data_IF_578572928592
#
_entry.id   IF_578572928592
#
_cell.length_a   1.000
_cell.length_b   1.000
_cell.length_c   1.000
_cell.angle_alpha   90.00
_cell.angle_beta   90.00
_cell.angle_gamma   90.00
#
_symmetry.space_group_name_H-M   'P 1'
#
loop_
_entity.id
_entity.type
_entity.pdbx_description
1 polymer ?
#
# COMPACT_ATOMS: atom_id res chain seq x y z
N UNK A 1 -18.32 19.37 -6.08
CA UNK A 1 -16.94 19.47 -7.45
C UNK A 1 -16.86 18.14 -8.24
N UNK A 2 -16.18 18.29 -9.60
CA UNK A 2 -16.24 17.24 -10.68
C UNK A 2 -14.69 16.18 -10.10
N UNK A 3 -14.60 15.17 -10.40
CA UNK A 3 -13.54 14.28 -10.20
C UNK A 3 -12.52 14.92 -11.05
N UNK A 4 -12.94 15.61 -12.57
CA UNK A 4 -11.99 16.33 -13.63
C UNK A 4 -11.20 17.46 -12.10
N UNK A 5 -11.98 18.59 -11.93
CA UNK A 5 -12.07 19.62 -10.70
C UNK A 5 -10.56 19.39 -10.00
N UNK A 6 -11.21 18.05 -9.19
CA UNK A 6 -10.06 17.37 -7.84
C UNK A 6 -8.78 17.08 -8.64
N UNK A 7 -8.51 16.33 -9.84
CA UNK A 7 -7.61 15.96 -10.41
C UNK A 7 -6.39 16.95 -10.89
N UNK A 8 -7.77 18.39 -11.32
CA UNK A 8 -6.81 19.03 -11.90
C UNK A 8 -6.10 19.58 -10.27
N UNK A 9 -6.94 20.58 -9.28
CA UNK A 9 -6.47 20.82 -8.24
C UNK A 9 -5.59 19.83 -7.86
N UNK A 10 -5.43 18.30 -7.52
CA UNK A 10 -3.80 17.90 -7.32
C UNK A 10 -2.84 17.95 -8.03
N UNK A 11 -3.08 17.95 -9.20
CA UNK A 11 -1.92 18.39 -9.89
C UNK A 11 -1.29 19.53 -9.19
N UNK A 12 -1.92 20.96 -9.22
CA UNK A 12 -1.36 21.78 -8.83
C UNK A 12 -0.63 21.71 -7.38
N UNK A 13 -1.22 21.08 -6.23
CA UNK A 13 -0.44 21.21 -5.22
C UNK A 13 1.28 20.62 -5.21
N UNK A 14 1.78 21.58 -4.02
CA UNK A 14 3.46 21.04 -3.90
C UNK A 14 3.46 19.19 -3.75
N UNK A 15 4.86 19.00 -4.00
CA UNK A 15 4.97 17.63 -3.91
C UNK A 15 4.96 16.76 -3.07
N UNK A 16 4.86 17.56 -1.80
CA UNK A 16 4.35 16.80 -0.53
C UNK A 16 3.29 16.89 -0.28
N UNK A 17 2.19 17.50 -0.71
CA UNK A 17 0.65 17.55 -0.32
C UNK A 17 0.16 16.38 -1.34
N UNK A 18 1.13 16.73 -2.43
CA UNK A 18 0.26 15.24 -3.53
C UNK A 18 1.03 13.94 -3.05
N UNK A 19 1.85 13.47 -1.92
CA UNK A 19 2.12 12.73 -1.35
C UNK A 19 1.59 12.33 -0.37
N UNK A 20 1.08 12.95 0.04
CA UNK A 20 -0.27 12.79 1.42
C UNK A 20 -1.52 12.80 0.29
N UNK A 21 -1.81 13.02 -0.04
CA UNK A 21 -2.85 12.52 -0.90
C UNK A 21 -3.46 11.23 -1.62
N UNK A 22 -1.86 11.09 -2.49
CA UNK A 22 -1.73 9.56 -2.74
C UNK A 22 -1.86 8.53 -1.64
N UNK A 23 -1.31 8.72 -0.44
CA UNK A 23 -0.95 8.01 0.61
C UNK A 23 -2.64 7.93 1.46
N UNK A 24 -3.21 9.00 1.50
CA UNK A 24 -4.47 9.00 1.84
C UNK A 24 -6.01 8.03 1.20
N UNK A 25 -5.45 8.33 -0.08
CA UNK A 25 -6.19 7.23 -1.17
C UNK A 25 -5.73 5.85 -1.09
N UNK A 26 -4.77 5.74 -0.61
CA UNK A 26 -4.05 4.43 -1.08
C UNK A 26 -4.46 3.69 0.63
N UNK A 27 -4.54 4.07 1.65
CA UNK A 27 -5.06 3.87 2.88
C UNK A 27 -6.52 4.10 2.54
N UNK A 28 -7.53 4.58 1.95
CA UNK A 28 -8.49 4.43 1.77
C UNK A 28 -8.99 3.03 1.03
N UNK A 29 -7.79 2.40 0.32
CA UNK A 29 -8.42 1.62 -0.53
C UNK A 29 -8.27 0.20 0.14
N UNK A 30 -6.87 0.60 0.74
CA UNK A 30 -6.79 -0.62 2.11
C UNK A 30 -7.52 -0.98 3.20
N UNK A 31 -8.19 0.14 3.38
CA UNK A 31 -9.56 0.58 4.64
C UNK A 31 -10.52 -1.00 4.14
N UNK A 32 -11.01 -0.60 2.61
CA UNK A 32 -12.36 -1.30 2.42
C UNK A 32 -11.56 -2.58 1.57
N UNK A 33 -10.21 -2.81 1.21
CA UNK A 33 -10.21 -4.30 0.97
C UNK A 33 -9.73 -5.11 2.13
N UNK A 34 -10.86 -5.88 3.23
CA UNK A 34 -10.91 -6.70 3.81
C UNK A 34 -10.59 -7.84 3.53
N UNK A 35 -10.42 -8.13 2.36
CA UNK A 35 -9.62 -9.64 1.98
C UNK A 35 -8.22 -9.88 1.91
N UNK A 36 -7.77 -8.63 1.58
CA UNK A 36 -6.36 -7.92 1.80
C UNK A 36 -5.68 -8.12 3.70
N UNK A 37 -6.41 -7.10 4.03
CA UNK A 37 -6.40 -7.22 5.80
C UNK A 37 -6.07 -8.82 6.31
N UNK A 38 -7.46 -9.48 5.99
CA UNK A 38 -7.63 -10.68 6.33
C UNK A 38 -6.44 -11.80 5.96
N UNK A 39 -5.99 -11.59 4.61
CA UNK A 39 -4.31 -12.40 4.49
C UNK A 39 -3.27 -11.93 5.15
N UNK A 40 -3.16 -10.63 5.09
CA UNK A 40 -2.37 -9.84 5.83
C UNK A 40 -1.86 -10.39 7.42
N UNK A 41 -3.30 -10.68 8.32
CA UNK A 41 -3.54 -11.13 9.51
C UNK A 41 -2.90 -12.42 9.56
N UNK A 42 -3.42 -13.24 8.99
CA UNK A 42 -3.36 -14.87 8.67
C UNK A 42 -1.55 -14.89 8.83
N UNK A 43 -1.29 -13.82 7.49
CA UNK A 43 0.25 -13.74 6.94
C UNK A 43 1.32 -13.56 8.32
N UNK A 44 0.60 -12.51 9.24
CA UNK A 44 1.71 -12.22 10.39
C UNK A 44 1.68 -13.11 11.85
N UNK A 45 0.19 -13.50 11.72
CA UNK A 45 -0.06 -14.55 12.86
C UNK A 45 0.55 -16.30 12.58
N UNK A 46 1.06 -16.10 11.11
CA UNK A 46 1.93 -17.42 10.92
C UNK A 46 3.21 -17.64 11.72
N UNK A 47 3.14 -18.83 12.23
CA UNK A 47 4.03 -19.31 13.17
C UNK A 47 4.69 -20.22 12.74
N UNK A 48 4.66 -20.85 11.68
CA UNK A 48 5.05 -21.73 11.08
C UNK A 48 6.60 -21.21 9.68
N UNK A 49 7.22 -21.81 10.70
CA UNK A 49 8.73 -21.18 9.58
C UNK A 49 8.91 -21.43 8.15
N UNK A 50 8.18 -22.54 8.01
CA UNK A 50 8.05 -23.36 6.63
C UNK A 50 7.18 -21.94 5.58
N UNK A 51 6.61 -21.29 6.21
CA UNK A 51 5.40 -20.47 5.27
C UNK A 51 6.38 -19.25 4.99
N UNK A 52 7.76 -18.82 5.88
CA UNK A 52 8.59 -17.31 5.90
C UNK A 52 9.12 -17.59 5.01
N UNK A 53 9.17 -16.18 3.77
CA UNK A 53 10.33 -15.95 3.15
C UNK A 53 11.56 -15.85 3.62
N UNK A 54 12.51 -16.78 3.01
CA UNK A 54 13.83 -16.38 3.44
C UNK A 54 14.94 -15.47 3.02
N UNK A 55 15.54 -15.07 4.06
CA UNK A 55 16.21 -13.60 3.97
C UNK A 55 17.23 -13.61 2.40
N UNK A 56 17.58 -14.47 1.74
CA UNK A 56 18.36 -14.33 0.72
C UNK A 56 17.53 -14.08 -0.53
N UNK A 57 16.07 -15.31 -0.34
CA UNK A 57 15.49 -15.06 -1.43
C UNK A 57 14.56 -13.55 -1.61
N UNK A 58 14.20 -13.04 -0.35
CA UNK A 58 13.93 -11.20 -0.59
C UNK A 58 14.86 -10.91 -0.81
N UNK A 59 16.33 -10.56 -0.85
CA UNK A 59 17.44 -9.62 -1.41
C UNK A 59 17.51 -9.96 -2.86
N UNK A 60 16.77 -11.36 -2.96
CA UNK A 60 17.24 -11.51 -4.90
C UNK A 60 15.76 -10.75 -5.57
N UNK A 61 14.40 -10.87 -4.98
CA UNK A 61 13.44 -10.99 -5.68
C UNK A 61 13.09 -8.64 -5.36
N UNK A 62 13.92 -8.35 -4.30
CA UNK A 62 13.69 -6.50 -4.17
C UNK A 62 14.95 -6.22 -4.19
N UNK A 63 16.14 -6.69 -4.63
CA UNK A 63 17.10 -5.97 -4.65
C UNK A 63 16.80 -5.25 -5.90
N UNK A 64 16.21 -3.98 -5.82
CA UNK A 64 16.84 -2.97 -6.63
C UNK A 64 18.25 -2.07 -6.73
#
# INVERSE_FOLDING_TARGET
>A
MSLTQMKDEAAHLPLKEQRELIAFLVALQTEKDQEFKQKLATKIDDRDPAHWMDLEDARKRYAE
#
